data_IF_448193968060
#
_entry.id   IF_448193968060
#
_cell.length_a   1.000
_cell.length_b   1.000
_cell.length_c   1.000
_cell.angle_alpha   90.00
_cell.angle_beta   90.00
_cell.angle_gamma   90.00
#
_symmetry.space_group_name_H-M   'P 1'
#
loop_
_entity.id
_entity.type
_entity.pdbx_description
1 polymer ?
#
# COMPACT_ATOMS: atom_id res chain seq x y z
N UNK A 1 27.61 29.95 -0.91
CA UNK A 1 26.88 29.70 0.32
C UNK A 1 25.85 29.13 0.31
N UNK A 2 25.63 27.93 0.77
CA UNK A 2 24.36 26.83 0.43
C UNK A 2 23.66 27.69 1.94
N UNK A 3 22.57 27.93 1.02
CA UNK A 3 21.35 28.27 2.10
C UNK A 3 20.98 27.50 3.55
N UNK A 4 21.17 27.68 4.88
CA UNK A 4 21.01 27.29 6.08
C UNK A 4 20.13 26.07 5.91
N UNK A 5 19.02 26.30 5.21
CA UNK A 5 18.11 25.01 5.35
C UNK A 5 19.22 23.45 4.33
N UNK A 6 19.46 24.19 3.38
CA UNK A 6 20.19 22.97 2.47
C UNK A 6 21.84 22.10 3.69
N UNK A 7 21.95 23.06 4.44
CA UNK A 7 22.74 21.83 5.50
C UNK A 7 22.20 21.18 6.33
N UNK A 8 20.63 21.55 6.91
CA UNK A 8 20.07 21.10 7.46
C UNK A 8 19.23 19.86 7.01
N UNK A 9 19.33 19.82 5.84
CA UNK A 9 18.67 18.67 4.98
C UNK A 9 20.19 17.58 4.68
N UNK A 10 20.81 18.48 4.45
CA UNK A 10 22.19 17.10 4.67
C UNK A 10 22.45 16.68 5.53
N UNK A 11 22.58 16.74 6.98
CA UNK A 11 22.58 16.40 8.23
C UNK A 11 21.57 16.02 8.85
N UNK A 12 20.72 16.41 8.67
CA UNK A 12 19.30 15.14 8.70
C UNK A 12 19.32 13.92 7.87
N UNK A 13 19.83 13.86 6.79
CA UNK A 13 19.48 12.81 5.68
C UNK A 13 21.46 11.83 6.38
N UNK A 14 21.90 12.25 6.83
CA UNK A 14 23.19 11.51 6.92
C UNK A 14 22.83 11.39 8.14
N UNK A 15 22.31 11.71 9.38
CA UNK A 15 21.90 10.87 10.87
C UNK A 15 21.00 10.40 10.30
N UNK A 16 20.04 10.55 9.76
CA UNK A 16 18.96 9.40 9.53
C UNK A 16 19.69 8.19 8.70
N UNK A 17 20.43 7.95 8.02
CA UNK A 17 21.58 7.01 7.54
C UNK A 17 22.22 6.36 8.90
N UNK A 18 22.69 7.24 9.50
CA UNK A 18 23.27 6.47 10.80
C UNK A 18 22.63 6.11 12.22
N UNK A 19 21.26 6.44 11.86
CA UNK A 19 20.43 5.18 12.71
C UNK A 19 19.79 4.59 12.57
N UNK A 20 19.62 4.33 10.73
CA UNK A 20 19.09 3.06 10.34
C UNK A 20 20.38 2.14 10.40
N UNK A 21 21.71 2.58 9.56
CA UNK A 21 22.32 1.75 10.26
C UNK A 21 22.76 0.75 11.28
N UNK A 22 22.41 1.48 12.94
CA UNK A 22 22.35 1.67 13.80
C UNK A 22 21.04 0.75 14.25
N UNK A 23 19.89 0.75 13.49
CA UNK A 23 19.08 -0.19 13.54
C UNK A 23 19.19 -0.95 13.14
N UNK A 24 19.56 -1.48 11.52
CA UNK A 24 19.94 -2.56 11.55
C UNK A 24 20.63 -3.38 12.56
N UNK A 25 21.74 -3.35 13.39
CA UNK A 25 22.74 -3.71 13.80
C UNK A 25 21.73 -4.14 15.68
N UNK A 26 20.93 -3.18 15.96
CA UNK A 26 20.07 -3.54 17.31
C UNK A 26 18.93 -4.39 17.41
N UNK A 27 19.44 -5.69 18.45
CA UNK A 27 19.00 -6.63 18.58
C UNK A 27 17.22 -6.80 18.53
N UNK A 28 16.09 -6.79 18.42
CA UNK A 28 14.70 -7.06 18.63
C UNK A 28 14.01 -5.24 17.99
N UNK A 29 12.22 -4.75 18.67
CA UNK A 29 12.21 -3.73 17.75
C UNK A 29 12.67 -2.48 18.77
N UNK A 30 12.66 -1.49 18.14
CA UNK A 30 13.17 -0.36 18.64
C UNK A 30 12.33 0.87 17.87
N UNK A 31 12.25 2.15 18.80
CA UNK A 31 12.18 3.34 18.64
C UNK A 31 12.77 4.50 18.82
N UNK A 32 13.13 5.23 17.68
CA UNK A 32 13.98 6.49 17.97
C UNK A 32 13.45 7.80 17.75
N UNK A 33 13.27 8.89 18.39
CA UNK A 33 12.65 9.82 17.87
C UNK A 33 13.90 10.38 16.90
N UNK A 34 13.45 11.25 16.18
CA UNK A 34 14.79 12.05 15.20
C UNK A 34 15.33 13.49 15.92
N UNK A 35 16.36 13.80 16.34
CA UNK A 35 16.33 15.30 17.16
C UNK A 35 16.51 16.46 16.24
N UNK A 36 15.49 16.40 14.98
CA UNK A 36 15.26 17.65 14.37
C UNK A 36 14.15 18.00 14.12
N UNK A 37 13.88 19.26 14.09
CA UNK A 37 12.45 19.94 13.43
C UNK A 37 12.61 19.59 12.39
N UNK A 38 11.03 18.62 11.79
CA UNK A 38 11.55 18.17 10.29
C UNK A 38 9.86 19.36 10.16
N UNK A 39 9.46 19.96 10.23
CA UNK A 39 8.22 20.46 10.07
C UNK A 39 8.18 21.69 8.58
N UNK A 40 9.61 21.82 8.08
CA UNK A 40 9.68 22.05 6.72
C UNK A 40 10.06 21.12 5.49
N UNK A 41 10.12 20.05 6.31
CA UNK A 41 10.52 19.13 5.12
C UNK A 41 9.89 17.96 5.04
N UNK A 42 9.94 17.49 3.44
CA UNK A 42 9.37 16.04 2.99
C UNK A 42 10.46 15.23 3.40
N UNK A 43 10.24 13.81 4.16
CA UNK A 43 10.92 12.76 4.36
C UNK A 43 10.14 11.66 3.04
N UNK A 44 10.66 10.84 2.37
CA UNK A 44 10.48 10.04 1.56
C UNK A 44 11.70 8.81 2.16
N UNK A 45 11.34 7.52 2.28
CA UNK A 45 12.04 6.25 2.63
C UNK A 45 11.68 5.77 0.58
N UNK A 46 12.66 5.56 -0.13
CA UNK A 46 12.91 4.73 -1.28
C UNK A 46 13.62 3.22 -1.00
N UNK A 47 13.27 2.62 -1.96
CA UNK A 47 14.06 0.86 -1.51
C UNK A 47 15.41 0.93 -0.83
N UNK A 48 16.24 1.44 -0.92
CA UNK A 48 17.79 2.12 -0.43
C UNK A 48 18.00 2.88 -0.47
N UNK A 49 17.35 4.09 0.04
CA UNK A 49 17.42 5.54 0.03
C UNK A 49 16.75 6.47 1.07
N UNK A 50 16.92 7.54 1.29
CA UNK A 50 16.08 8.52 2.30
C UNK A 50 16.51 9.80 1.17
N UNK A 51 14.77 10.10 0.95
CA UNK A 51 14.70 11.31 0.17
C UNK A 51 14.44 12.67 0.85
N UNK A 52 15.28 13.59 1.21
CA UNK A 52 14.69 14.61 2.07
C UNK A 52 14.68 16.02 0.97
N UNK A 53 13.76 16.74 0.86
CA UNK A 53 13.21 18.24 0.03
C UNK A 53 12.16 18.76 0.86
N UNK A 54 11.89 20.01 0.53
CA UNK A 54 10.78 21.13 1.03
C UNK A 54 10.05 20.88 -0.24
N UNK A 55 8.55 21.45 -0.13
CA UNK A 55 8.02 21.03 -0.74
C UNK A 55 7.99 22.19 -2.39
N UNK A 56 8.60 23.04 -2.11
CA UNK A 56 8.68 23.69 -3.68
C UNK A 56 10.22 23.78 -3.90
N UNK A 57 11.26 22.45 -3.77
CA UNK A 57 12.23 22.26 -4.35
C UNK A 57 12.06 21.68 -5.42
N UNK A 58 12.68 22.24 -6.37
CA UNK A 58 13.64 21.89 -7.84
C UNK A 58 14.36 20.27 -7.66
N UNK A 59 14.03 19.72 -8.11
CA UNK A 59 14.93 18.06 -7.67
C UNK A 59 16.32 18.27 -7.55
N UNK A 60 17.19 19.44 -8.37
CA UNK A 60 18.16 19.68 -7.49
C UNK A 60 18.62 20.21 -6.32
N UNK A 61 17.77 20.28 -5.77
CA UNK A 61 17.82 20.97 -4.66
C UNK A 61 17.21 19.71 -2.89
N UNK A 62 17.13 18.81 -3.88
CA UNK A 62 16.64 17.46 -2.81
C UNK A 62 17.74 16.63 -2.66
N UNK A 63 17.88 16.30 -1.50
CA UNK A 63 19.17 15.28 -0.98
C UNK A 63 18.52 14.09 -0.78
N UNK A 64 19.78 13.49 -1.37
CA UNK A 64 18.69 12.14 -1.17
C UNK A 64 20.49 11.06 -0.45
N UNK A 65 20.05 10.36 -0.03
CA UNK A 65 21.29 9.13 0.78
C UNK A 65 20.35 7.95 0.44
N UNK A 66 21.66 7.43 -0.20
CA UNK A 66 21.73 5.45 -0.36
C UNK A 66 22.35 5.36 0.82
N UNK A 67 21.49 4.05 1.37
CA UNK A 67 21.81 3.10 2.55
C UNK A 67 22.36 1.76 2.42
N UNK A 68 22.95 1.48 2.97
CA UNK A 68 23.65 -0.16 2.90
C UNK A 68 22.58 -1.32 4.03
N UNK A 69 21.48 -1.62 3.03
CA UNK A 69 20.39 -2.09 3.92
C UNK A 69 21.00 -3.98 3.67
N UNK A 70 20.93 -4.55 4.57
CA UNK A 70 20.86 -6.04 4.88
C UNK A 70 19.91 -6.70 4.01
N UNK A 71 19.94 -7.94 3.37
CA UNK A 71 19.05 -8.51 2.80
C UNK A 71 17.85 -8.82 3.72
N UNK A 72 16.65 -8.84 3.27
CA UNK A 72 15.37 -8.67 3.89
C UNK A 72 15.17 -6.93 4.59
N UNK A 73 16.02 -6.66 4.62
CA UNK A 73 15.44 -5.41 5.09
C UNK A 73 14.70 -4.36 4.04
N UNK A 74 13.69 -4.06 5.12
CA UNK A 74 12.70 -2.72 3.82
C UNK A 74 12.68 -1.83 4.95
N UNK A 75 12.73 -0.34 3.98
CA UNK A 75 12.47 0.91 4.38
C UNK A 75 11.07 1.30 4.19
N UNK A 76 10.28 1.58 5.01
CA UNK A 76 9.03 2.18 4.65
C UNK A 76 8.71 3.63 5.05
N UNK A 77 7.66 4.62 4.60
CA UNK A 77 7.21 5.43 5.21
C UNK A 77 7.47 6.96 4.60
N UNK A 78 6.75 7.70 4.44
CA UNK A 78 6.93 8.68 3.71
C UNK A 78 5.99 9.88 4.90
N UNK A 79 6.40 11.09 5.39
CA UNK A 79 6.26 12.26 6.51
C UNK A 79 6.34 13.64 5.43
N UNK A 80 5.22 14.29 5.57
CA UNK A 80 5.29 15.96 5.42
C UNK A 80 5.29 17.10 6.33
N UNK A 81 6.27 17.40 6.64
CA UNK A 81 5.96 19.21 7.25
C UNK A 81 5.48 18.43 8.69
N UNK A 82 6.45 17.46 9.32
CA UNK A 82 6.12 16.96 10.41
C UNK A 82 6.61 17.38 11.72
N UNK A 83 6.27 18.00 12.95
CA UNK A 83 7.84 18.17 13.74
C UNK A 83 8.65 17.01 14.77
N UNK A 84 7.83 16.51 14.80
CA UNK A 84 8.18 15.62 15.95
C UNK A 84 8.31 14.13 14.72
N UNK A 85 9.70 13.31 14.17
CA UNK A 85 9.40 12.25 13.41
C UNK A 85 10.23 11.14 14.40
N UNK A 86 9.90 9.93 14.03
CA UNK A 86 10.13 8.57 14.60
C UNK A 86 11.02 7.21 13.75
N UNK A 87 11.76 6.90 13.82
CA UNK A 87 11.79 5.67 12.98
C UNK A 87 11.62 4.75 14.20
N UNK A 88 10.62 3.57 13.68
CA UNK A 88 10.44 2.55 14.16
C UNK A 88 10.94 1.16 13.72
N UNK A 89 11.47 0.22 14.30
CA UNK A 89 12.18 -0.82 13.58
C UNK A 89 11.04 -1.66 14.54
N UNK A 90 10.38 -2.61 13.88
CA UNK A 90 9.44 -4.03 13.93
C UNK A 90 10.44 -5.02 13.21
N UNK A 91 10.96 -6.24 13.77
CA UNK A 91 11.91 -7.27 12.99
C UNK A 91 13.02 -6.48 11.62
N UNK A 92 12.69 -7.04 10.78
CA UNK A 92 13.15 -6.51 9.60
C UNK A 92 13.00 -5.67 8.74
N UNK A 93 11.81 -4.51 9.53
CA UNK A 93 11.09 -3.58 8.73
C UNK A 93 11.26 -2.38 9.60
N UNK A 94 11.79 -1.16 8.90
CA UNK A 94 12.00 0.22 9.50
C UNK A 94 10.65 1.19 9.29
N UNK A 95 10.02 1.64 9.50
CA UNK A 95 9.25 2.75 9.58
C UNK A 95 9.50 4.08 10.15
N UNK A 96 9.14 4.98 8.81
CA UNK A 96 9.20 6.04 8.71
C UNK A 96 7.97 6.46 9.78
N UNK A 97 7.78 7.28 11.06
CA UNK A 97 6.31 7.89 11.41
C UNK A 97 6.26 9.10 12.40
N UNK A 98 5.12 9.48 11.94
CA UNK A 98 5.25 11.06 12.90
C UNK A 98 5.57 9.80 14.60
N UNK A 99 6.28 10.87 15.44
CA UNK A 99 5.80 10.28 16.84
C UNK A 99 4.65 10.75 17.82
N UNK A 100 4.33 9.58 18.42
CA UNK A 100 3.27 9.92 19.40
C UNK A 100 3.71 10.28 21.03
N UNK A 101 2.78 11.46 21.23
CA UNK A 101 3.14 11.67 22.58
C UNK A 101 2.73 10.37 23.35
N UNK A 102 3.76 9.64 24.25
CA UNK A 102 3.53 8.50 25.31
C UNK A 102 2.42 8.98 25.92
N UNK A 103 1.48 8.20 26.31
CA UNK A 103 0.00 7.98 27.30
C UNK A 103 -0.37 9.27 28.13
N UNK A 104 -1.80 9.62 27.87
CA UNK A 104 -2.55 9.93 28.65
C UNK A 104 -3.97 10.09 28.30
N UNK A 105 -4.72 9.23 29.43
CA UNK A 105 -5.91 8.87 29.23
C UNK A 105 -6.99 9.77 29.05
N UNK A 106 -8.49 8.86 28.89
CA UNK A 106 -9.51 9.29 27.70
C UNK A 106 -10.37 10.74 27.51
N UNK A 107 -10.53 11.15 26.61
CA UNK A 107 -11.63 12.36 26.59
C UNK A 107 -10.53 13.91 25.87
N UNK A 108 -11.28 13.51 24.68
CA UNK A 108 -11.89 14.64 24.14
C UNK A 108 -11.61 14.60 21.98
N UNK A 109 -13.08 14.43 22.09
CA UNK A 109 -13.41 14.73 20.48
C UNK A 109 -12.44 15.94 19.91
N UNK A 110 -11.83 14.86 18.95
CA UNK A 110 -11.12 15.98 17.74
C UNK A 110 -11.87 15.76 16.28
N UNK A 111 -12.69 16.38 16.06
CA UNK A 111 -13.54 16.51 14.41
C UNK A 111 -12.12 16.22 13.58
N UNK A 112 -11.94 15.36 12.71
CA UNK A 112 -11.08 15.26 12.23
C UNK A 112 -11.62 15.52 10.71
N UNK A 113 -10.98 16.38 9.80
CA UNK A 113 -11.07 16.81 8.21
C UNK A 113 -10.77 15.42 7.45
N UNK A 114 -11.44 14.68 8.00
CA UNK A 114 -11.68 12.92 6.91
C UNK A 114 -11.59 13.16 5.31
N UNK A 115 -10.81 12.77 5.07
CA UNK A 115 -10.38 12.60 3.54
C UNK A 115 -11.38 12.20 3.16
N UNK A 116 -11.41 12.48 1.83
CA UNK A 116 -12.21 11.96 0.52
C UNK A 116 -12.22 10.19 0.09
N UNK A 117 -11.18 9.88 0.30
CA UNK A 117 -11.02 8.27 0.58
C UNK A 117 -11.63 7.63 2.27
N UNK A 118 -11.06 8.54 3.49
CA UNK A 118 -11.31 8.32 4.54
C UNK A 118 -13.34 8.20 4.52
N UNK A 119 -13.78 9.20 3.71
CA UNK A 119 -15.00 8.97 4.09
C UNK A 119 -15.55 8.13 3.34
N UNK A 120 -14.82 7.54 2.86
CA UNK A 120 -15.73 5.74 1.95
C UNK A 120 -15.51 4.55 2.72
N UNK A 121 -14.91 4.71 3.91
CA UNK A 121 -15.23 3.86 4.98
C UNK A 121 -15.62 3.90 5.61
N UNK A 122 -16.48 2.27 5.87
CA UNK A 122 -17.73 2.12 7.61
C UNK A 122 -16.66 2.26 8.57
N UNK A 123 -17.31 2.57 9.89
CA UNK A 123 -16.28 2.72 11.09
C UNK A 123 -15.81 0.93 11.05
N UNK A 124 -14.89 0.80 11.45
CA UNK A 124 -14.02 -0.48 11.22
C UNK A 124 -13.19 -1.34 10.43
N UNK A 125 -13.59 -0.51 9.40
CA UNK A 125 -13.26 -1.13 8.16
C UNK A 125 -11.60 -1.06 8.37
N UNK A 126 -11.04 0.05 8.16
CA UNK A 126 -9.26 -0.48 8.31
C UNK A 126 -9.12 -0.98 9.40
N UNK A 127 -9.42 -1.27 10.74
CA UNK A 127 -9.12 -1.61 11.62
C UNK A 127 -9.09 -3.52 10.97
N UNK A 128 -10.14 -3.70 10.67
CA UNK A 128 -10.61 -5.05 10.11
C UNK A 128 -9.46 -5.62 9.18
N UNK A 129 -9.26 -4.54 7.66
CA UNK A 129 -8.23 -4.54 6.74
C UNK A 129 -7.20 -4.69 6.81
N UNK A 130 -6.08 -3.85 7.94
CA UNK A 130 -4.82 -3.95 8.79
C UNK A 130 -4.84 -5.50 9.24
N UNK A 131 -6.06 -6.08 10.40
CA UNK A 131 -6.17 -6.81 10.85
C UNK A 131 -5.94 -8.89 9.30
N UNK A 132 -6.68 -8.36 8.80
CA UNK A 132 -7.05 -9.08 7.63
C UNK A 132 -5.71 -9.44 6.87
N UNK A 133 -4.85 -8.28 6.16
CA UNK A 133 -4.05 -8.28 5.91
C UNK A 133 -2.41 -8.99 6.65
N UNK A 134 -2.78 -8.54 7.80
CA UNK A 134 -1.51 -8.92 8.49
C UNK A 134 -1.65 -10.68 8.77
N UNK A 135 -3.00 -10.87 9.15
CA UNK A 135 -3.15 -12.80 8.95
C UNK A 135 -2.78 -13.34 7.62
N UNK A 136 -2.79 -12.46 6.64
CA UNK A 136 -2.34 -13.08 5.43
C UNK A 136 -1.09 -12.83 5.10
N UNK A 137 -0.25 -12.06 5.64
CA UNK A 137 0.95 -11.71 5.41
C UNK A 137 1.34 -11.10 4.52
N UNK A 138 0.14 -10.24 4.19
CA UNK A 138 0.20 -8.72 2.80
C UNK A 138 0.52 -7.64 3.36
N UNK A 139 0.89 -6.92 2.91
CA UNK A 139 0.89 -5.03 3.03
C UNK A 139 -0.83 -4.31 3.20
N UNK A 140 -1.44 -4.38 4.20
CA UNK A 140 -2.00 -3.70 4.18
C UNK A 140 -2.43 -2.44 2.97
N UNK A 141 -1.55 -1.89 2.47
CA UNK A 141 -1.53 -0.77 1.56
C UNK A 141 -1.79 -1.50 0.08
N UNK A 142 -1.19 -2.58 -0.33
CA UNK A 142 -1.68 -3.14 -1.33
C UNK A 142 -2.83 -3.77 -1.25
N UNK A 143 -3.60 -4.49 -0.55
CA UNK A 143 -4.34 -5.01 -0.15
C UNK A 143 -5.65 -3.60 -0.29
N UNK A 144 -5.34 -2.69 0.47
CA UNK A 144 -6.54 -1.46 0.05
C UNK A 144 -5.95 -0.93 -1.14
N UNK A 145 -5.44 -1.01 -2.15
CA UNK A 145 -4.99 -0.69 -3.76
C UNK A 145 -5.40 -1.57 -4.17
N UNK A 146 -5.64 -2.91 -4.00
CA UNK A 146 -6.50 -3.80 -4.87
C UNK A 146 -7.63 -3.63 -4.46
N UNK A 147 -8.58 -3.73 -3.57
CA UNK A 147 -9.73 -2.97 -3.34
C UNK A 147 -10.28 -1.88 -3.98
N UNK A 148 -9.28 -0.57 -3.52
CA UNK A 148 -9.53 0.55 -4.35
C UNK A 148 -9.93 -0.11 -6.10
N UNK A 149 -8.69 -0.71 -6.68
CA UNK A 149 -8.75 -0.61 -7.98
C UNK A 149 -9.83 -1.37 -8.42
N UNK A 150 -10.25 -2.47 -8.05
CA UNK A 150 -11.73 -3.15 -8.11
C UNK A 150 -12.97 -2.68 -7.59
N UNK A 151 -12.97 -1.50 -6.98
CA UNK A 151 -14.41 -0.97 -6.54
C UNK A 151 -14.31 -0.08 -7.26
N UNK A 152 -13.27 0.67 -8.58
CA UNK A 152 -13.02 1.43 -9.12
C UNK A 152 -13.03 3.00 -8.04
N UNK A 153 -12.86 2.54 -7.04
CA UNK A 153 -12.38 3.24 -5.95
C UNK A 153 -13.73 3.97 -4.98
N UNK A 154 -15.07 3.06 -4.94
CA UNK A 154 -15.83 3.24 -4.18
C UNK A 154 -15.26 2.37 -2.54
N UNK A 155 -14.87 1.17 -2.55
CA UNK A 155 -14.45 0.60 -1.90
C UNK A 155 -16.20 0.19 -1.19
N UNK A 156 -17.23 -0.26 -2.37
CA UNK A 156 -18.62 -0.76 -1.81
C UNK A 156 -18.63 -2.16 -1.86
N UNK A 157 -19.18 -2.78 -1.22
CA UNK A 157 -19.23 -4.13 -0.84
C UNK A 157 -20.36 -5.03 -1.99
N UNK A 158 -20.90 -3.93 -2.03
CA UNK A 158 -21.79 -4.07 -3.97
C UNK A 158 -21.60 -3.89 -4.63
N UNK A 159 -20.18 -3.12 -5.03
CA UNK A 159 -19.38 -2.95 -6.33
C UNK A 159 -20.08 -3.88 -7.77
N UNK A 160 -20.76 -3.66 -8.48
CA UNK A 160 -21.10 -4.59 -9.55
C UNK A 160 -20.27 -4.17 -10.61
N UNK A 161 -19.61 -5.11 -11.54
CA UNK A 161 -19.04 -5.25 -12.84
C UNK A 161 -19.92 -4.58 -13.48
N UNK A 162 -19.16 -3.89 -14.45
CA UNK A 162 -19.85 -2.94 -15.63
C UNK A 162 -20.41 -3.65 -17.14
N UNK A 163 -19.20 -4.85 -17.08
CA UNK A 163 -19.37 -5.24 -18.17
C UNK A 163 -20.30 -7.20 -17.97
N UNK A 164 -20.96 -7.09 -16.74
CA UNK A 164 -22.08 -7.68 -16.83
C UNK A 164 -21.38 -9.43 -16.14
N UNK A 165 -20.20 -9.73 -16.10
CA UNK A 165 -19.36 -11.12 -15.48
C UNK A 165 -20.21 -11.37 -14.07
N UNK A 166 -20.82 -10.51 -13.80
CA UNK A 166 -21.15 -10.95 -12.31
C UNK A 166 -20.47 -10.51 -11.32
N UNK A 167 -19.47 -10.42 -11.39
CA UNK A 167 -18.30 -10.01 -9.99
C UNK A 167 -18.82 -8.65 -9.11
N UNK A 168 -19.11 -9.14 -8.02
CA UNK A 168 -19.08 -8.07 -7.04
C UNK A 168 -18.30 -8.39 -5.87
N UNK A 169 -18.49 -6.52 -5.59
CA UNK A 169 -17.59 -6.43 -4.52
C UNK A 169 -16.16 -6.29 -4.44
N UNK A 170 -15.42 -5.66 -3.19
CA UNK A 170 -14.53 -5.28 -2.81
C UNK A 170 -13.41 -6.14 -3.59
N UNK A 171 -13.17 -7.21 -4.10
CA UNK A 171 -12.40 -8.16 -4.59
C UNK A 171 -13.01 -8.17 -5.99
N UNK A 172 -14.15 -7.95 -6.38
CA UNK A 172 -15.22 -7.83 -7.51
C UNK A 172 -14.96 -10.21 -7.69
N UNK A 173 -15.67 -10.84 -6.44
CA UNK A 173 -16.31 -12.10 -6.10
C UNK A 173 -16.80 -12.31 -7.56
N UNK A 174 -16.07 -13.66 -7.93
CA UNK A 174 -16.93 -14.28 -9.14
C UNK A 174 -18.14 -15.00 -8.74
N UNK A 175 -19.41 -15.56 -9.71
CA UNK A 175 -20.50 -16.28 -8.97
C UNK A 175 -19.81 -17.34 -8.58
N UNK A 176 -19.23 -18.21 -9.04
CA UNK A 176 -18.65 -19.24 -8.63
C UNK A 176 -17.83 -19.41 -7.83
N UNK A 177 -16.95 -18.48 -7.89
CA UNK A 177 -15.69 -17.99 -6.54
C UNK A 177 -16.58 -17.98 -5.15
N UNK A 178 -17.82 -16.94 -5.14
CA UNK A 178 -18.75 -16.72 -4.17
C UNK A 178 -19.76 -18.34 -3.40
N UNK A 179 -20.06 -18.91 -4.43
CA UNK A 179 -20.40 -20.23 -3.95
C UNK A 179 -19.49 -21.35 -3.41
N UNK A 180 -18.41 -21.24 -3.91
CA UNK A 180 -17.25 -22.27 -3.21
C UNK A 180 -16.55 -21.40 -1.73
N UNK A 181 -17.10 -19.89 -2.10
CA UNK A 181 -16.92 -19.75 -0.17
C UNK A 181 -18.28 -19.53 0.70
N UNK A 182 -19.05 -20.51 0.21
CA UNK A 182 -20.45 -20.83 1.25
C UNK A 182 -21.18 -19.63 1.04
N UNK A 183 -21.47 -19.02 0.20
CA UNK A 183 -22.21 -18.17 -0.40
C UNK A 183 -22.50 -16.80 -0.95
N UNK A 184 -22.97 -16.18 -1.69
CA UNK A 184 -23.37 -15.97 -3.36
C UNK A 184 -23.35 -14.26 -3.17
N UNK A 185 -23.04 -13.95 -4.77
CA UNK A 185 -23.23 -12.62 -4.94
C UNK A 185 -23.91 -11.39 -4.38
N UNK A 186 -25.08 -11.86 -4.23
CA UNK A 186 -26.39 -11.34 -3.94
C UNK A 186 -26.22 -11.13 -2.02
N UNK A 187 -25.42 -12.50 -1.76
CA UNK A 187 -25.41 -11.97 0.03
C UNK A 187 -24.31 -11.60 0.09
N UNK A 188 -23.05 -11.33 -0.05
CA UNK A 188 -21.92 -10.53 -0.39
C UNK A 188 -22.13 -8.84 -0.69
N UNK A 189 -23.12 -8.44 -1.65
CA UNK A 189 -23.74 -7.53 -1.75
C UNK A 189 -24.62 -6.55 -1.08
N UNK A 190 -24.67 -7.32 -0.34
CA UNK A 190 -25.65 -6.97 1.18
C UNK A 190 -24.84 -6.80 2.37
N UNK A 191 -23.84 -7.48 2.50
CA UNK A 191 -22.66 -7.14 3.63
C UNK A 191 -22.19 -5.69 3.73
N UNK A 192 -21.65 -5.44 4.91
CA UNK A 192 -20.85 -4.53 5.16
C UNK A 192 -19.38 -4.84 5.10
N UNK A 193 -18.39 -3.45 4.42
CA UNK A 193 -17.39 -3.98 4.03
C UNK A 193 -16.31 -4.67 4.78
N UNK A 194 -16.86 -4.61 6.77
CA UNK A 194 -15.65 -4.86 7.72
C UNK A 194 -16.39 -6.83 7.34
N UNK A 195 -17.59 -6.87 7.23
CA UNK A 195 -18.21 -8.52 7.04
C UNK A 195 -18.09 -8.76 5.60
N UNK A 196 -17.58 -8.48 4.70
CA UNK A 196 -17.17 -8.61 3.34
C UNK A 196 -15.56 -9.37 3.67
N UNK A 197 -14.94 -8.62 3.99
CA UNK A 197 -13.52 -8.79 4.42
C UNK A 197 -13.07 -10.50 5.55
N UNK A 198 -14.22 -10.39 5.83
CA UNK A 198 -14.08 -12.26 6.22
C UNK A 198 -13.40 -13.22 4.93
N UNK A 199 -14.32 -12.58 3.92
CA UNK A 199 -14.70 -13.28 2.53
C UNK A 199 -13.25 -13.18 1.58
N UNK A 200 -12.71 -11.79 2.22
CA UNK A 200 -11.72 -11.56 1.31
C UNK A 200 -10.38 -12.22 2.23
N UNK A 201 -10.43 -12.56 3.07
CA UNK A 201 -9.89 -13.34 3.74
C UNK A 201 -9.63 -14.80 3.76
N UNK A 202 -10.66 -15.42 3.31
CA UNK A 202 -10.85 -16.63 3.10
C UNK A 202 -10.85 -17.09 1.44
N UNK A 203 -11.14 -16.39 0.35
CA UNK A 203 -10.40 -16.17 -0.62
C UNK A 203 -8.93 -16.19 -1.17
N UNK A 204 -8.19 -15.17 -0.14
CA UNK A 204 -6.85 -15.01 -0.45
C UNK A 204 -5.97 -15.75 0.09
N UNK A 205 -6.92 -16.76 1.56
CA UNK A 205 -6.49 -17.93 2.38
C UNK A 205 -6.35 -18.81 0.81
N UNK A 206 -7.19 -19.45 0.51
CA UNK A 206 -7.31 -20.53 -0.89
C UNK A 206 -6.15 -20.07 -1.87
N UNK A 207 -6.12 -18.48 -2.42
CA UNK A 207 -5.35 -18.66 -3.57
C UNK A 207 -4.04 -18.72 -3.81
N UNK A 208 -3.43 -17.96 -2.63
CA UNK A 208 -2.12 -17.77 -2.41
C UNK A 208 -1.14 -17.49 -1.14
N UNK A 209 -2.15 -17.54 0.19
CA UNK A 209 -1.59 -17.22 1.78
C UNK A 209 0.21 -17.91 1.73
N UNK A 210 0.86 -16.62 2.26
CA UNK A 210 2.56 -16.80 2.19
C UNK A 210 3.20 -16.94 0.65
N UNK A 211 2.59 -16.19 -0.03
CA UNK A 211 3.43 -15.99 -1.60
C UNK A 211 3.11 -14.61 -2.12
N UNK A 212 2.40 -14.01 -1.19
CA UNK A 212 1.99 -12.61 -1.72
C UNK A 212 2.74 -11.27 -1.27
N UNK A 213 4.24 -11.54 -2.19
CA UNK A 213 5.42 -10.70 -1.73
C UNK A 213 4.96 -9.25 -1.84
N UNK A 214 4.38 -8.71 -2.81
CA UNK A 214 4.55 -7.79 -3.78
C UNK A 214 2.89 -7.28 -3.75
N UNK A 215 3.11 -6.14 -4.55
CA UNK A 215 1.81 -5.69 -5.10
C UNK A 215 0.96 -6.32 -6.34
N UNK A 216 1.85 -6.79 -7.16
CA UNK A 216 1.98 -7.65 -8.22
C UNK A 216 1.40 -9.29 -8.13
N UNK A 217 1.90 -9.72 -6.95
CA UNK A 217 1.31 -10.83 -6.67
C UNK A 217 0.16 -10.95 -5.89
N UNK A 218 -0.18 -9.61 -4.98
CA UNK A 218 -1.55 -9.40 -4.16
C UNK A 218 -2.89 -9.26 -5.09
N UNK A 219 -2.19 -8.77 -6.34
CA UNK A 219 -3.28 -8.54 -7.40
C UNK A 219 -3.71 -9.07 -8.21
N UNK A 220 -2.73 -10.34 -9.07
CA UNK A 220 -2.51 -11.75 -9.34
C UNK A 220 -3.34 -12.81 -8.39
N UNK A 221 -3.32 -12.67 -7.35
CA UNK A 221 -4.49 -13.43 -7.00
C UNK A 221 -6.22 -13.27 -7.03
N UNK A 222 -6.25 -11.83 -7.31
CA UNK A 222 -7.97 -11.79 -8.13
C UNK A 222 -7.42 -11.90 -9.71
N UNK A 223 -6.76 -11.16 -10.19
CA UNK A 223 -7.05 -10.96 -11.74
C UNK A 223 -6.62 -12.26 -12.50
N UNK A 224 -5.41 -13.11 -11.92
CA UNK A 224 -5.19 -14.48 -12.52
C UNK A 224 -3.75 -15.05 -11.23
N UNK A 225 -4.96 -16.02 -10.61
CA UNK A 225 -3.84 -16.77 -9.34
C UNK A 225 -2.65 -17.79 -9.80
N UNK A 226 -2.82 -17.76 -11.21
CA UNK A 226 -1.78 -18.70 -11.53
C UNK A 226 -0.24 -18.08 -11.91
N UNK A 227 0.14 -17.22 -12.17
CA UNK A 227 0.40 -16.13 -12.22
C UNK A 227 1.57 -15.30 -10.86
N UNK A 228 0.90 -15.93 -9.48
CA UNK A 228 1.66 -15.65 -8.10
C UNK A 228 2.96 -15.83 -8.25
N UNK A 229 4.12 -15.30 -7.86
CA UNK A 229 5.47 -16.04 -7.69
C UNK A 229 6.04 -15.32 -9.11
N UNK A 230 4.97 -15.52 -10.30
CA UNK A 230 5.83 -15.82 -11.41
C UNK A 230 6.65 -14.31 -11.65
N UNK A 231 7.56 -14.36 -12.76
CA UNK A 231 8.40 -12.83 -13.33
C UNK A 231 7.11 -11.63 -13.48
N UNK A 232 7.29 -10.33 -13.41
CA UNK A 232 7.11 -9.04 -14.08
C UNK A 232 6.41 -9.24 -15.66
N UNK A 233 7.54 -9.91 -16.53
CA UNK A 233 7.08 -10.07 -18.02
C UNK A 233 6.27 -11.22 -18.65
N UNK A 234 6.06 -11.89 -17.08
CA UNK A 234 5.15 -13.16 -17.60
C UNK A 234 3.82 -12.79 -18.50
N UNK A 235 3.60 -13.64 -19.16
CA UNK A 235 2.67 -13.39 -20.04
C UNK A 235 1.03 -13.67 -19.65
N UNK A 236 0.05 -12.56 -19.47
CA UNK A 236 -1.08 -12.94 -18.85
C UNK A 236 -2.09 -13.74 -19.49
N UNK A 237 -2.14 -12.49 -20.95
CA UNK A 237 -3.60 -13.04 -21.97
C UNK A 237 -2.71 -12.05 -23.13
N UNK A 238 -3.04 -13.12 -24.12
CA UNK A 238 -2.67 -13.01 -25.83
C UNK A 238 -3.61 -12.96 -26.55
N UNK A 239 -3.74 -12.09 -27.82
CA UNK A 239 -4.24 -11.80 -28.37
C UNK A 239 -3.99 -12.59 -29.53
N UNK A 240 -5.48 -13.52 -30.03
CA UNK A 240 -6.92 -13.04 -29.68
C UNK A 240 -7.82 -13.42 -28.92
N UNK A 241 -7.04 -13.99 -27.97
CA UNK A 241 -8.44 -14.82 -26.48
C UNK A 241 -9.19 -13.66 -26.16
N UNK A 242 -10.09 -14.32 -26.08
CA UNK A 242 -11.33 -13.94 -25.29
C UNK A 242 -10.59 -13.19 -24.08
N UNK A 243 -9.81 -14.08 -23.25
CA UNK A 243 -8.98 -12.96 -21.87
C UNK A 243 -8.17 -11.95 -22.12
N UNK A 244 -7.73 -12.00 -23.32
CA UNK A 244 -7.20 -10.59 -24.16
C UNK A 244 -8.47 -9.82 -24.26
N UNK A 245 -8.89 -10.24 -25.17
CA UNK A 245 -10.21 -8.62 -25.46
C UNK A 245 -10.89 -8.24 -24.24
N UNK A 246 -11.51 -9.35 -23.22
CA UNK A 246 -12.01 -8.38 -22.13
C UNK A 246 -11.02 -7.98 -21.16
N UNK A 247 -9.35 -8.07 -21.39
CA UNK A 247 -8.72 -7.31 -20.51
C UNK A 247 -7.88 -6.30 -21.36
N UNK A 248 -8.36 -6.47 -22.46
CA UNK A 248 -7.68 -5.44 -23.32
C UNK A 248 -6.71 -3.82 -23.19
N UNK A 249 -7.51 -3.13 -22.33
CA UNK A 249 -7.31 -2.30 -21.81
C UNK A 249 -6.35 -2.32 -20.63
N UNK A 250 -5.39 -3.13 -20.77
CA UNK A 250 -4.27 -3.64 -19.93
C UNK A 250 -3.29 -3.47 -20.75
N UNK A 251 -3.51 -3.59 -21.59
CA UNK A 251 -2.29 -3.99 -22.57
C UNK A 251 -1.21 -2.45 -23.03
N UNK A 252 -0.69 -2.17 -22.02
CA UNK A 252 -0.60 -0.38 -22.68
C UNK A 252 0.68 0.18 -23.74
N UNK A 253 1.26 -0.84 -24.16
CA UNK A 253 2.10 -1.15 -24.98
C UNK A 253 1.50 -1.31 -26.50
N UNK A 254 0.72 -2.03 -26.55
CA UNK A 254 -0.27 -2.69 -27.81
C UNK A 254 0.23 -3.63 -28.59
N UNK A 255 1.14 -4.45 -28.08
CA UNK A 255 2.23 -5.65 -28.62
C UNK A 255 0.85 -6.85 -28.69
N UNK A 256 0.13 -6.66 -28.00
CA UNK A 256 -1.06 -7.97 -28.44
C UNK A 256 -0.71 -9.00 -27.48
N UNK A 257 -0.26 -8.42 -26.10
CA UNK A 257 0.35 -9.70 -24.98
C UNK A 257 -0.03 -8.21 -23.46
N UNK A 258 -0.36 -8.72 -22.82
CA UNK A 258 -0.54 -7.94 -21.10
C UNK A 258 -0.14 -9.03 -20.40
N UNK A 259 1.32 -8.75 -19.92
CA UNK A 259 1.98 -9.03 -19.12
C UNK A 259 1.52 -8.79 -17.57
N UNK A 260 2.37 -9.25 -17.01
CA UNK A 260 2.29 -9.21 -15.27
C UNK A 260 2.34 -7.68 -14.57
N UNK A 261 3.76 -6.65 -14.88
CA UNK A 261 3.44 -5.52 -14.41
C UNK A 261 2.53 -4.53 -15.24
N UNK A 262 2.27 -4.68 -16.53
CA UNK A 262 0.98 -4.06 -17.19
C UNK A 262 0.25 -4.16 -16.41
N UNK A 263 -0.27 -5.66 -16.28
CA UNK A 263 -1.65 -5.26 -15.31
C UNK A 263 -1.49 -4.54 -13.88
N UNK A 264 -0.10 -5.00 -13.35
CA UNK A 264 -0.50 -4.59 -12.37
C UNK A 264 -0.09 -2.76 -12.09
N UNK A 265 0.58 -2.02 -13.36
CA UNK A 265 0.64 -0.79 -13.49
C UNK A 265 -0.48 0.12 -13.10
N UNK A 266 -1.60 -0.50 -13.50
CA UNK A 266 -3.17 0.35 -13.12
C UNK A 266 -2.95 0.42 -11.31
N UNK A 267 -3.02 -0.44 -10.80
CA UNK A 267 -2.97 -0.72 -9.16
C UNK A 267 -1.91 -0.01 -8.47
N UNK A 268 -1.02 -0.01 -9.09
CA UNK A 268 0.24 0.68 -8.57
C UNK A 268 0.18 2.01 -8.43
N UNK A 269 -0.72 3.00 -9.73
CA UNK A 269 -1.34 4.00 -9.45
C UNK A 269 -2.22 4.23 -8.81
N UNK A 270 -3.79 2.90 -8.52
CA UNK A 270 -4.19 3.43 -6.94
C UNK A 270 -3.80 2.94 -5.86
N UNK A 271 -2.62 2.52 -5.54
CA UNK A 271 -1.93 2.65 -4.48
C UNK A 271 -1.36 3.49 -4.42
N UNK A 272 -0.32 4.58 -5.33
CA UNK A 272 -0.38 5.71 -5.21
C UNK A 272 -0.88 6.57 -4.45
N UNK A 273 -2.32 6.90 -5.01
CA UNK A 273 -3.07 7.83 -4.76
C UNK A 273 -3.74 7.40 -3.31
N UNK A 274 -3.91 6.01 -2.88
CA UNK A 274 -4.40 6.06 -1.44
C UNK A 274 -3.47 6.50 -0.65
N UNK A 275 -2.14 6.57 -0.99
CA UNK A 275 -0.87 6.98 0.16
C UNK A 275 -0.90 8.29 -0.27
N UNK A 276 -1.38 9.22 -1.05
CA UNK A 276 -1.45 10.46 -1.23
C UNK A 276 -2.79 11.38 -0.94
N UNK A 277 -3.72 10.36 -0.98
CA UNK A 277 -5.06 10.73 -0.30
C UNK A 277 -5.64 10.55 2.13
N UNK A 278 -4.24 9.64 2.15
CA UNK A 278 -4.52 9.15 3.35
C UNK A 278 -3.28 10.59 3.85
N UNK A 279 -2.41 11.34 3.46
CA UNK A 279 -1.65 12.26 4.07
C UNK A 279 -2.07 13.50 3.69
N UNK A 280 -3.16 13.44 2.53
CA UNK A 280 -4.31 15.40 2.16
C UNK A 280 -4.61 15.50 3.69
#
# INVERSE_FOLDING_TARGET
MGSSTTITKINLANDMKMMIDTFVGVSGDAVIEIPYNTSKFVLLFKESSILIFEKNDLEVKRIERKMILPENYKLIGFLEEKEKVCLEKKSKVIVLKECKETYSAPGISTSTVSTSIQAKFEQGFIEKENKVANELGIDPNYLLAVIYFETGGTFSPSQKNAAGSGATGLIQFMPNTAIALGTTTEELAKMSQVEQMDYVKKYFQTVGAGRLSSLSDVYMAVLYPKAIGESEDYVLFKSPTTAYKQNKGLDTDKDGQITKQEASSKVLASYNKIIEEKIS
#
